data_IF_858279608410
#
_entry.id   IF_858279608410
#
_cell.length_a   1.000
_cell.length_b   1.000
_cell.length_c   1.000
_cell.angle_alpha   90.00
_cell.angle_beta   90.00
_cell.angle_gamma   90.00
#
_symmetry.space_group_name_H-M   'P 1'
#
loop_
_entity.id
_entity.type
_entity.pdbx_description
1 polymer ?
#
# COMPACT_ATOMS: atom_id res chain seq x y z
N UNK A 1 -0.69 14.66 9.78
CA UNK A 1 0.11 13.77 8.78
C UNK A 1 -0.42 12.69 8.04
N UNK A 2 -0.67 12.73 6.70
CA UNK A 2 -0.78 12.12 5.75
C UNK A 2 0.35 10.49 5.28
N UNK A 3 0.03 9.46 5.57
CA UNK A 3 0.73 8.33 5.31
C UNK A 3 1.14 7.43 3.80
N UNK A 4 1.81 7.99 3.34
CA UNK A 4 2.30 7.42 1.92
C UNK A 4 2.45 5.64 1.84
N UNK A 5 2.24 5.24 2.86
CA UNK A 5 2.16 3.56 3.07
C UNK A 5 1.46 3.30 2.09
N UNK A 6 0.22 3.43 1.31
CA UNK A 6 -0.29 2.69 0.55
C UNK A 6 0.61 2.77 -1.17
N UNK A 7 2.00 3.40 -1.33
CA UNK A 7 2.84 3.04 -2.67
C UNK A 7 2.89 2.15 -2.82
N UNK A 8 3.03 1.16 -3.78
CA UNK A 8 3.47 -0.13 -4.41
C UNK A 8 5.04 0.16 -4.12
N UNK A 9 5.97 -0.88 -3.80
CA UNK A 9 7.27 -0.86 -3.76
C UNK A 9 7.73 -0.45 -5.23
N UNK A 10 7.38 -0.73 -6.25
CA UNK A 10 7.53 -0.22 -7.25
C UNK A 10 7.62 1.40 -7.66
N UNK A 11 6.02 1.86 -6.99
CA UNK A 11 6.44 3.49 -7.11
C UNK A 11 7.39 4.10 -6.10
N UNK A 12 7.55 3.59 -4.99
CA UNK A 12 8.12 3.95 -4.08
C UNK A 12 9.74 4.27 -4.23
N UNK A 13 9.92 3.20 -5.04
CA UNK A 13 11.71 3.36 -5.43
C UNK A 13 11.95 4.26 -6.59
N UNK A 14 10.74 4.81 -7.37
CA UNK A 14 10.65 5.27 -8.51
C UNK A 14 10.66 7.49 -7.61
N UNK A 15 9.76 7.14 -6.99
CA UNK A 15 9.68 7.81 -5.91
C UNK A 15 11.32 8.75 -4.89
N UNK A 16 12.18 7.71 -4.28
CA UNK A 16 13.32 8.01 -4.36
C UNK A 16 14.32 8.33 -5.01
N UNK A 17 14.30 7.83 -6.13
CA UNK A 17 14.96 8.09 -7.70
C UNK A 17 15.27 9.46 -8.18
N UNK A 18 13.99 9.99 -7.95
CA UNK A 18 13.37 11.50 -8.31
C UNK A 18 12.56 11.47 -9.19
N UNK A 19 12.28 10.39 -10.02
CA UNK A 19 11.44 10.25 -10.97
C UNK A 19 10.60 10.60 -11.04
N UNK A 20 9.44 10.25 -10.25
CA UNK A 20 8.35 10.75 -9.78
C UNK A 20 8.29 11.52 -8.45
N UNK A 21 7.42 12.57 -8.65
CA UNK A 21 6.89 13.50 -6.87
C UNK A 21 5.64 13.50 -6.48
N UNK A 22 5.29 13.10 -5.17
CA UNK A 22 4.40 12.78 -4.42
C UNK A 22 3.81 14.14 -3.90
N UNK A 23 2.82 14.52 -4.10
CA UNK A 23 2.40 15.25 -3.38
C UNK A 23 0.57 15.77 -2.94
N UNK A 24 0.66 16.27 -1.98
CA UNK A 24 -1.20 16.96 -1.73
C UNK A 24 -1.29 16.05 -0.88
N UNK A 25 -2.53 16.08 -0.26
CA UNK A 25 -3.04 15.46 0.69
C UNK A 25 -3.82 13.40 0.49
N UNK A 26 -3.92 12.95 0.97
CA UNK A 26 -4.13 11.27 0.56
C UNK A 26 -5.71 11.20 -0.21
N UNK A 27 -6.51 12.19 -0.38
CA UNK A 27 -7.66 12.21 -1.04
C UNK A 27 -7.47 13.07 -1.97
N UNK A 28 -6.65 13.57 -2.24
CA UNK A 28 -6.46 14.70 -3.83
C UNK A 28 -4.70 14.32 -3.65
N UNK A 29 -4.16 13.37 -3.91
CA UNK A 29 -2.49 13.07 -4.02
C UNK A 29 -2.67 13.24 -6.02
N UNK A 30 -1.73 14.41 -5.91
CA UNK A 30 -0.52 14.34 -7.52
C UNK A 30 0.13 13.52 -7.59
N UNK A 31 0.59 12.88 -8.65
CA UNK A 31 1.52 12.29 -8.96
C UNK A 31 2.38 13.25 -10.31
N UNK A 32 3.51 13.60 -9.90
CA UNK A 32 3.95 14.03 -11.18
C UNK A 32 5.08 13.34 -11.96
N UNK A 33 5.73 13.17 -13.34
CA UNK A 33 7.00 12.49 -13.27
C UNK A 33 8.20 13.92 -13.36
N UNK A 34 9.55 13.56 -13.83
CA UNK A 34 10.40 14.47 -13.49
C UNK A 34 10.67 15.70 -13.96
N UNK A 35 9.94 15.80 -15.27
CA UNK A 35 9.47 17.32 -15.99
C UNK A 35 8.53 17.75 -15.44
N UNK A 36 7.86 17.04 -14.42
CA UNK A 36 6.47 18.01 -13.33
C UNK A 36 5.33 18.05 -14.36
N UNK A 37 5.19 16.72 -15.47
CA UNK A 37 4.00 16.84 -15.72
C UNK A 37 2.81 15.67 -14.95
N UNK A 38 1.66 16.19 -14.98
CA UNK A 38 0.52 15.40 -13.96
C UNK A 38 0.54 14.15 -14.78
N UNK A 39 0.98 13.26 -13.74
CA UNK A 39 0.19 11.73 -14.35
C UNK A 39 -0.94 11.38 -14.22
N UNK A 40 -1.79 11.15 -14.77
CA UNK A 40 -3.45 10.68 -14.77
C UNK A 40 -3.51 9.59 -14.42
N UNK A 41 -4.70 9.70 -13.29
CA UNK A 41 -4.78 8.26 -12.63
C UNK A 41 -5.02 6.82 -13.64
N UNK A 42 -3.85 6.60 -14.27
CA UNK A 42 -4.09 5.35 -15.47
C UNK A 42 -3.62 4.08 -14.42
N UNK A 43 -4.36 3.95 -14.13
CA UNK A 43 -4.20 2.36 -13.62
C UNK A 43 -4.62 1.65 -14.70
N UNK A 44 -4.07 1.54 -15.54
CA UNK A 44 -4.21 0.29 -16.57
C UNK A 44 -3.40 -0.58 -15.70
N UNK A 45 -3.92 -1.52 -15.04
CA UNK A 45 -4.08 -2.55 -14.48
C UNK A 45 -4.12 -3.61 -15.79
N UNK A 46 -2.67 -3.89 -16.20
CA UNK A 46 -3.01 -4.51 -17.54
C UNK A 46 -3.21 -6.17 -17.16
N UNK A 47 -4.86 -6.12 -17.90
CA UNK A 47 -5.59 -7.22 -18.13
C UNK A 47 -4.20 -8.24 -18.30
N UNK A 48 -4.02 -9.56 -17.03
CA UNK A 48 -3.74 -10.66 -17.17
C UNK A 48 -3.69 -10.93 -18.72
N UNK A 49 -2.62 -11.21 -19.22
CA UNK A 49 -2.76 -11.68 -20.64
C UNK A 49 -2.27 -13.70 -20.92
N UNK A 50 -2.55 -14.09 -20.02
CA UNK A 50 -2.04 -15.21 -19.47
C UNK A 50 -3.84 -16.10 -18.60
N UNK A 51 -3.70 -17.35 -19.43
CA UNK A 51 -4.89 -17.97 -18.49
C UNK A 51 -4.91 -17.96 -16.93
N UNK A 52 -6.00 -17.59 -16.21
CA UNK A 52 -6.33 -17.98 -14.84
C UNK A 52 -5.36 -19.25 -14.24
N UNK A 53 -4.62 -19.30 -13.14
CA UNK A 53 -4.24 -20.14 -12.63
C UNK A 53 -5.27 -21.40 -12.58
N UNK A 54 -4.49 -22.71 -13.36
CA UNK A 54 -5.27 -23.83 -12.52
C UNK A 54 -5.72 -24.45 -11.05
N UNK A 55 -6.27 -23.28 -10.20
CA UNK A 55 -6.39 -23.56 -8.88
C UNK A 55 -7.64 -23.33 -8.77
N UNK A 56 -8.62 -24.36 -7.89
CA UNK A 56 -9.48 -23.60 -7.18
C UNK A 56 -9.79 -22.29 -6.51
N UNK A 57 -10.83 -21.76 -6.58
CA UNK A 57 -11.00 -20.35 -5.70
C UNK A 57 -10.42 -20.55 -4.22
N UNK A 58 -9.90 -19.60 -3.73
CA UNK A 58 -9.50 -19.57 -1.83
C UNK A 58 -10.68 -19.85 -1.52
N UNK A 59 -11.16 -21.30 -0.64
CA UNK A 59 -12.38 -21.70 0.21
C UNK A 59 -13.00 -20.22 1.08
N UNK A 60 -12.13 -19.57 1.72
CA UNK A 60 -12.27 -18.13 2.35
C UNK A 60 -11.52 -18.33 3.62
N UNK A 61 -11.17 -17.87 4.81
CA UNK A 61 -10.61 -17.74 5.92
C UNK A 61 -10.80 -19.24 6.31
N UNK A 62 -9.48 -19.79 7.00
CA UNK A 62 -9.48 -20.96 7.25
C UNK A 62 -9.96 -21.26 8.78
N UNK A 63 -10.20 -19.85 9.64
CA UNK A 63 -10.53 -19.61 10.67
C UNK A 63 -9.29 -19.60 11.73
N UNK A 64 -7.91 -20.41 11.07
CA UNK A 64 -6.72 -20.24 11.33
C UNK A 64 -6.29 -19.18 12.27
N UNK A 65 -5.41 -19.24 13.41
CA UNK A 65 -4.74 -18.14 14.47
C UNK A 65 -3.56 -17.70 13.60
N UNK A 66 -3.43 -16.39 13.50
CA UNK A 66 -2.23 -15.12 12.51
C UNK A 66 -1.45 -15.83 13.43
N UNK A 67 -0.14 -16.57 12.65
CA UNK A 67 1.08 -16.31 13.18
C UNK A 67 1.87 -15.26 13.04
N UNK A 68 2.00 -14.44 13.82
CA UNK A 68 2.33 -13.33 14.20
C UNK A 68 4.02 -12.74 13.89
N UNK A 69 4.19 -13.85 13.03
CA UNK A 69 5.94 -14.13 12.73
C UNK A 69 6.65 -11.88 12.31
N UNK A 70 5.93 -12.05 11.35
CA UNK A 70 6.13 -10.73 10.88
C UNK A 70 5.30 -9.14 11.57
N UNK A 71 4.76 -8.91 12.67
CA UNK A 71 3.97 -7.95 13.12
C UNK A 71 3.62 -8.43 15.01
N UNK A 72 4.09 -7.37 15.42
CA UNK A 72 3.99 -7.47 17.20
C UNK A 72 2.62 -6.63 17.11
N UNK A 73 1.22 -7.25 17.64
CA UNK A 73 0.13 -6.74 17.66
C UNK A 73 0.46 -5.54 18.84
N UNK A 74 -0.33 -4.47 18.56
CA UNK A 74 -0.24 -3.06 19.46
C UNK A 74 -0.71 -3.40 20.79
N UNK A 75 -0.65 -3.51 21.93
CA UNK A 75 -0.94 -3.84 22.90
C UNK A 75 -0.98 -2.15 23.83
N UNK A 76 -1.98 -2.24 24.46
CA UNK A 76 -2.84 -0.69 24.79
C UNK A 76 -2.16 -0.84 26.40
N UNK A 77 -1.81 0.79 26.78
CA UNK A 77 -0.71 0.61 28.28
C UNK A 77 -1.75 0.74 28.88
N UNK A 78 -1.78 0.29 30.08
CA UNK A 78 -3.04 0.55 31.30
C UNK A 78 -3.23 2.28 31.57
N UNK A 79 -3.90 2.04 32.10
CA UNK A 79 -4.44 3.69 32.63
C UNK A 79 -2.95 4.09 33.87
N UNK A 80 -2.74 5.24 33.89
CA UNK A 80 -1.96 5.52 35.00
C UNK A 80 -3.17 5.70 36.21
N UNK A 81 -2.03 5.17 37.15
CA UNK A 81 -2.70 4.86 38.76
C UNK A 81 -2.79 5.90 39.13
N UNK A 82 -3.80 6.45 40.42
CA UNK A 82 -4.12 7.75 40.77
C UNK A 82 -3.55 7.80 41.72
N UNK A 83 -2.49 9.16 42.28
CA UNK A 83 -1.97 9.34 43.38
C UNK A 83 -2.86 9.78 44.54
#
# INVERSE_FOLDING_TARGET
MANLVLVCPYHHRLHHRGVITITGPPSALVVTDDAGRSLSLGSLARPPTKAPPAVAPCPGPTGERAHWWWYDPFQPQPPPTNN
#
